data_IF_351630175622
#
_entry.id   IF_351630175622
#
_cell.length_a   1.000
_cell.length_b   1.000
_cell.length_c   1.000
_cell.angle_alpha   90.00
_cell.angle_beta   90.00
_cell.angle_gamma   90.00
#
_symmetry.space_group_name_H-M   'P 1'
#
loop_
_entity.id
_entity.type
_entity.pdbx_description
1 polymer ?
#
# COMPACT_ATOMS: atom_id res chain seq x y z
N UNK A 1 -2.19 23.51 -30.45
CA UNK A 1 -1.51 24.79 -31.05
C UNK A 1 -2.37 25.31 -30.18
N UNK A 2 -1.23 25.85 -29.22
CA UNK A 2 -1.16 26.83 -28.15
C UNK A 2 -1.22 28.13 -28.35
N UNK A 3 -1.91 29.05 -27.88
CA UNK A 3 -1.84 30.58 -28.35
C UNK A 3 -0.06 30.95 -27.07
N UNK A 4 0.48 31.75 -28.03
CA UNK A 4 1.50 32.57 -27.50
C UNK A 4 1.13 33.02 -26.25
N UNK A 5 2.40 32.96 -25.07
CA UNK A 5 2.45 33.44 -23.74
C UNK A 5 2.57 34.85 -23.91
N UNK A 6 2.34 36.27 -23.14
CA UNK A 6 2.64 37.35 -23.66
C UNK A 6 3.96 37.85 -22.65
N UNK A 7 5.42 37.70 -23.46
CA UNK A 7 6.17 38.33 -22.44
C UNK A 7 6.15 39.40 -21.81
N UNK A 8 6.29 39.72 -20.72
CA UNK A 8 6.61 40.59 -19.85
C UNK A 8 7.60 41.51 -19.92
N UNK A 9 7.55 42.48 -20.69
CA UNK A 9 9.01 43.44 -20.94
C UNK A 9 9.22 44.17 -19.19
N UNK A 10 9.81 43.57 -18.99
CA UNK A 10 10.19 44.87 -17.64
C UNK A 10 11.19 45.53 -18.03
N UNK A 11 10.68 46.97 -17.48
CA UNK A 11 11.78 48.21 -17.99
C UNK A 11 13.41 48.41 -17.54
N UNK A 12 14.15 48.22 -19.08
CA UNK A 12 15.77 48.35 -18.58
C UNK A 12 16.19 49.36 -17.37
N UNK A 13 17.19 49.39 -16.34
CA UNK A 13 17.23 50.21 -15.81
C UNK A 13 17.83 50.97 -16.13
N UNK A 14 18.10 52.62 -16.11
CA UNK A 14 18.59 53.59 -16.38
C UNK A 14 19.80 53.55 -15.50
N UNK A 15 20.94 52.98 -16.20
CA UNK A 15 22.52 53.69 -15.98
C UNK A 15 22.66 55.26 -15.44
N UNK A 16 22.08 55.68 -14.18
CA UNK A 16 22.82 56.97 -13.71
C UNK A 16 24.34 57.19 -12.97
N UNK A 17 25.30 57.46 -13.93
CA UNK A 17 26.95 57.46 -13.33
C UNK A 17 27.06 57.85 -12.11
N UNK A 18 27.86 57.39 -11.18
CA UNK A 18 28.85 57.77 -10.12
C UNK A 18 28.18 57.69 -8.94
N UNK A 19 28.21 56.25 -8.11
CA UNK A 19 28.86 56.29 -7.11
C UNK A 19 28.89 54.83 -6.75
N UNK A 20 30.00 54.40 -6.20
CA UNK A 20 30.45 53.24 -6.20
C UNK A 20 29.98 53.11 -4.62
N UNK A 21 28.63 52.58 -4.66
CA UNK A 21 27.79 51.24 -3.64
C UNK A 21 28.38 50.38 -3.55
N UNK A 22 28.51 50.17 -2.31
CA UNK A 22 29.60 49.08 -1.42
C UNK A 22 28.26 47.57 -2.18
N UNK A 23 29.40 46.70 -2.73
CA UNK A 23 28.12 45.67 -3.39
C UNK A 23 26.96 44.94 -2.30
N UNK A 24 26.19 44.97 -2.34
CA UNK A 24 25.02 44.77 -1.52
C UNK A 24 25.36 43.29 -0.59
N UNK A 25 25.48 43.16 0.62
CA UNK A 25 26.04 42.44 1.50
C UNK A 25 24.58 41.65 2.14
N UNK A 26 24.24 40.42 0.90
CA UNK A 26 23.16 40.02 1.84
C UNK A 26 23.44 39.26 2.74
N UNK A 27 22.69 40.40 3.83
CA UNK A 27 22.84 39.52 5.25
C UNK A 27 22.93 37.95 5.57
N UNK A 28 23.34 37.27 6.18
CA UNK A 28 22.56 36.09 6.28
C UNK A 28 21.06 35.76 6.83
N UNK A 29 20.26 36.24 5.58
CA UNK A 29 18.74 36.44 6.53
C UNK A 29 17.84 35.16 5.58
N UNK A 30 17.49 34.52 6.11
CA UNK A 30 16.34 33.49 6.01
C UNK A 30 14.61 33.67 5.52
N UNK A 31 14.47 33.73 3.88
CA UNK A 31 12.72 33.40 4.19
C UNK A 31 12.00 32.90 4.76
N UNK A 32 11.57 33.39 5.56
CA UNK A 32 10.74 32.10 6.07
C UNK A 32 8.57 32.19 5.82
N UNK A 33 8.88 31.29 4.81
CA UNK A 33 6.76 31.12 4.51
C UNK A 33 6.07 30.50 5.44
N UNK A 34 5.34 31.10 6.31
CA UNK A 34 4.37 30.33 7.32
C UNK A 34 3.14 30.37 6.67
N UNK A 35 2.20 29.70 7.18
CA UNK A 35 0.67 29.61 6.73
C UNK A 35 0.26 30.51 7.83
N UNK A 36 -0.33 31.30 7.35
CA UNK A 36 -1.83 32.07 8.81
C UNK A 36 -2.61 30.76 9.84
N UNK A 37 -2.68 30.03 9.02
CA UNK A 37 -3.57 29.14 10.08
C UNK A 37 -2.12 27.63 10.13
N UNK A 38 -2.42 27.46 12.02
CA UNK A 38 -1.76 26.60 12.24
C UNK A 38 -2.29 24.80 12.10
N UNK A 39 -1.77 24.08 11.10
CA UNK A 39 -1.54 22.66 11.29
C UNK A 39 -2.29 22.20 12.35
N UNK A 40 -4.07 22.15 12.96
CA UNK A 40 -4.19 21.34 13.84
C UNK A 40 -3.91 20.12 14.08
N UNK A 41 -3.00 20.14 15.16
CA UNK A 41 -2.78 18.75 15.92
C UNK A 41 -3.86 17.13 15.41
N UNK A 42 -3.17 16.41 15.04
CA UNK A 42 -4.18 15.20 14.09
C UNK A 42 -4.94 14.59 15.19
N UNK A 43 -6.26 14.80 15.42
CA UNK A 43 -6.81 14.09 16.51
C UNK A 43 -7.16 12.88 16.70
N UNK A 44 -6.62 12.36 17.59
CA UNK A 44 -6.55 11.08 18.28
C UNK A 44 -7.39 9.61 17.32
N UNK A 45 -7.76 9.90 16.89
CA UNK A 45 -8.87 9.04 16.69
C UNK A 45 -8.87 8.92 15.08
N UNK A 46 -8.57 10.01 14.66
CA UNK A 46 -8.16 9.99 13.07
C UNK A 46 -6.36 9.26 12.62
N UNK A 47 -5.87 9.22 13.88
CA UNK A 47 -3.84 8.44 13.95
C UNK A 47 -4.84 7.32 13.81
N UNK A 48 -5.26 6.89 14.95
CA UNK A 48 -6.31 5.13 15.22
C UNK A 48 -6.61 4.57 13.90
N UNK A 49 -7.41 5.16 12.94
CA UNK A 49 -8.19 4.81 12.19
C UNK A 49 -6.90 4.89 10.71
N UNK A 50 -5.92 5.77 10.58
CA UNK A 50 -5.24 5.22 9.56
C UNK A 50 -3.90 4.67 9.66
N UNK A 51 -3.40 4.23 11.00
CA UNK A 51 -2.75 3.28 11.34
C UNK A 51 -3.65 1.66 11.50
N UNK A 52 -5.18 1.48 11.30
CA UNK A 52 -5.72 0.44 11.13
C UNK A 52 -6.17 0.23 9.78
N UNK A 53 -6.39 1.48 8.85
CA UNK A 53 -6.37 1.17 7.08
C UNK A 53 -4.68 0.87 6.92
N UNK A 54 -3.56 1.47 7.47
CA UNK A 54 -2.22 0.71 7.00
C UNK A 54 -1.80 -0.49 7.48
N UNK A 55 -2.78 -0.98 8.27
CA UNK A 55 -2.30 -2.64 8.29
C UNK A 55 -3.18 -3.53 7.76
N UNK A 56 -4.25 -3.23 7.25
CA UNK A 56 -5.15 -3.77 6.82
C UNK A 56 -5.10 -3.60 5.58
N UNK A 57 -4.23 -2.62 4.66
CA UNK A 57 -3.46 -2.62 3.85
C UNK A 57 -2.36 -3.76 3.39
N UNK A 58 -1.25 -3.54 4.70
CA UNK A 58 -0.28 -4.05 4.88
C UNK A 58 -0.59 -6.10 4.63
N UNK A 59 -1.51 -6.43 5.61
CA UNK A 59 -2.26 -7.75 5.60
C UNK A 59 -2.87 -8.12 3.78
N UNK A 60 -3.27 -7.38 3.34
CA UNK A 60 -4.33 -7.32 1.83
C UNK A 60 -2.95 -7.54 1.12
N UNK A 61 -1.93 -7.08 0.68
CA UNK A 61 -1.07 -6.77 0.30
C UNK A 61 -0.15 -8.22 0.46
N UNK A 62 0.18 -8.94 2.29
CA UNK A 62 0.56 -10.00 2.11
C UNK A 62 -0.19 -11.12 2.23
N UNK A 63 -1.42 -11.50 2.15
CA UNK A 63 -2.11 -12.15 1.37
C UNK A 63 -2.21 -12.52 0.09
N UNK A 64 -1.94 -11.51 -0.69
CA UNK A 64 -1.60 -11.52 -2.22
C UNK A 64 0.03 -12.00 -2.54
N UNK A 65 0.43 -11.92 -1.90
CA UNK A 65 1.96 -12.56 -1.85
C UNK A 65 1.85 -13.72 -2.26
N UNK A 66 1.63 -14.24 -0.85
CA UNK A 66 1.03 -15.67 -0.53
C UNK A 66 0.43 -16.14 -1.58
N UNK A 67 -0.42 -15.71 -2.62
CA UNK A 67 -1.42 -16.42 -3.48
C UNK A 67 -0.78 -17.41 -4.20
N UNK A 68 0.17 -17.11 -4.72
CA UNK A 68 0.90 -18.04 -6.11
C UNK A 68 1.29 -19.35 -5.21
N UNK A 69 2.53 -18.99 -4.22
CA UNK A 69 2.82 -20.11 -3.59
C UNK A 69 2.09 -21.17 -3.03
N UNK A 70 0.83 -20.61 -2.45
CA UNK A 70 -0.24 -21.31 -1.67
C UNK A 70 -1.09 -22.25 -2.82
N UNK A 71 -1.03 -21.45 -4.27
CA UNK A 71 -1.82 -22.14 -5.14
C UNK A 71 -0.74 -23.27 -5.56
N UNK A 72 0.36 -23.55 -5.52
CA UNK A 72 1.02 -24.66 -6.23
C UNK A 72 1.74 -25.62 -5.48
N UNK A 73 1.47 -25.04 -3.67
CA UNK A 73 1.39 -26.11 -2.72
C UNK A 73 -0.01 -27.09 -2.58
N UNK A 74 -0.74 -26.09 -2.96
CA UNK A 74 -2.38 -26.87 -3.11
C UNK A 74 -2.42 -27.65 -4.33
N UNK A 75 -1.66 -27.53 -5.32
CA UNK A 75 -1.31 -28.76 -6.78
C UNK A 75 -0.60 -29.83 -6.07
N UNK A 76 0.40 -29.67 -5.04
CA UNK A 76 1.78 -30.59 -5.26
C UNK A 76 1.27 -31.37 -3.96
N UNK A 77 0.49 -30.91 -3.11
CA UNK A 77 -0.38 -31.84 -1.96
C UNK A 77 -1.24 -33.26 -2.65
N UNK A 78 -1.82 -33.00 -3.71
CA UNK A 78 -2.76 -34.13 -4.60
C UNK A 78 -1.99 -35.61 -4.22
N UNK A 79 -1.03 -35.77 -3.72
CA UNK A 79 -0.97 -37.37 -3.68
C UNK A 79 -1.11 -38.01 -2.36
N UNK A 80 -1.84 -36.22 -1.32
CA UNK A 80 -1.89 -36.39 0.39
C UNK A 80 -2.67 -36.62 0.58
N UNK A 81 -3.77 -36.75 -0.11
CA UNK A 81 -5.84 -36.84 -0.06
C UNK A 81 -6.24 -37.59 -0.78
N UNK A 82 -7.66 -37.99 -0.74
CA UNK A 82 -8.78 -38.90 -1.97
C UNK A 82 -8.97 -37.69 -2.63
N UNK A 83 -9.56 -37.97 -3.43
CA UNK A 83 -9.81 -37.58 -4.94
C UNK A 83 -11.10 -36.89 -4.54
N UNK A 84 -12.01 -37.60 -3.68
CA UNK A 84 -13.02 -36.47 -3.06
C UNK A 84 -12.74 -35.17 -2.77
N UNK A 85 -11.85 -35.43 -1.49
CA UNK A 85 -11.40 -34.13 -0.92
C UNK A 85 -10.69 -33.44 -1.41
N UNK A 86 -10.35 -34.07 -2.81
CA UNK A 86 -9.04 -32.81 -3.66
C UNK A 86 -10.39 -32.35 -4.39
N UNK A 87 -11.33 -32.77 -4.72
CA UNK A 87 -12.58 -32.13 -5.50
C UNK A 87 -13.65 -30.94 -5.11
N UNK A 88 -13.60 -31.69 -3.48
CA UNK A 88 -14.46 -30.80 -2.87
C UNK A 88 -13.73 -29.48 -1.98
N UNK A 89 -12.75 -29.97 -1.72
CA UNK A 89 -12.06 -28.85 -0.78
C UNK A 89 -10.74 -28.48 -1.67
N UNK A 90 -9.98 -29.19 -1.94
CA UNK A 90 -8.68 -28.32 -2.46
C UNK A 90 -8.66 -27.62 -4.34
N UNK A 91 -10.00 -28.08 -4.49
CA UNK A 91 -9.96 -27.27 -5.66
C UNK A 91 -10.75 -25.81 -5.69
N UNK A 92 -11.75 -25.81 -4.72
CA UNK A 92 -12.73 -24.75 -4.38
C UNK A 92 -11.62 -23.44 -3.96
N UNK A 93 -10.69 -24.37 -2.95
CA UNK A 93 -9.72 -23.32 -2.07
C UNK A 93 -9.00 -22.37 -2.65
N UNK A 94 -8.01 -23.49 -3.74
CA UNK A 94 -7.32 -22.49 -4.74
C UNK A 94 -7.48 -22.37 -5.91
N UNK A 95 -8.98 -22.32 -6.17
CA UNK A 95 -9.70 -21.08 -7.18
C UNK A 95 -10.54 -19.88 -6.30
N UNK A 96 -10.38 -20.29 -5.29
CA UNK A 96 -10.69 -18.67 -4.17
C UNK A 96 -9.67 -17.82 -4.10
N UNK A 97 -8.51 -18.76 -3.64
CA UNK A 97 -7.13 -18.09 -3.26
C UNK A 97 -6.51 -17.23 -4.49
N UNK A 98 -6.47 -17.79 -5.52
CA UNK A 98 -6.11 -17.81 -6.88
C UNK A 98 -7.28 -16.21 -7.82
N UNK A 99 -8.36 -16.44 -7.39
CA UNK A 99 -8.88 -15.22 -7.49
C UNK A 99 -9.03 -14.02 -6.11
N UNK A 100 -8.50 -14.41 -5.61
CA UNK A 100 -8.46 -13.51 -4.05
C UNK A 100 -10.13 -13.30 -3.46
N UNK A 101 -10.55 -14.40 -4.03
CA UNK A 101 -12.17 -14.21 -3.43
C UNK A 101 -12.29 -14.71 -2.20
N UNK A 102 -12.78 -14.41 -0.61
CA UNK A 102 -12.42 -15.04 0.39
C UNK A 102 -13.55 -16.46 0.29
N UNK A 103 -13.03 -17.42 0.86
CA UNK A 103 -13.27 -18.95 0.83
C UNK A 103 -14.84 -18.99 2.14
N UNK A 104 -15.64 -19.70 1.20
CA UNK A 104 -16.67 -20.54 1.91
C UNK A 104 -16.13 -20.95 3.32
N UNK A 105 -16.99 -20.20 4.66
CA UNK A 105 -16.67 -21.02 5.85
C UNK A 105 -16.89 -22.17 6.29
N UNK A 106 -18.07 -22.77 5.63
CA UNK A 106 -17.65 -24.48 5.26
C UNK A 106 -16.89 -25.27 4.46
N UNK A 107 -16.00 -24.25 3.83
CA UNK A 107 -15.06 -25.17 2.99
C UNK A 107 -13.86 -25.01 4.10
N UNK A 108 -13.69 -24.25 4.81
CA UNK A 108 -12.91 -23.69 5.76
C UNK A 108 -12.73 -24.65 7.06
N UNK A 109 -13.90 -25.20 7.53
CA UNK A 109 -14.10 -25.92 8.36
C UNK A 109 -13.92 -27.60 7.98
N UNK A 110 -13.86 -27.86 6.72
CA UNK A 110 -13.26 -29.34 6.05
C UNK A 110 -12.08 -28.98 5.80
N UNK A 111 -11.20 -28.16 5.82
CA UNK A 111 -9.47 -28.48 5.49
C UNK A 111 -9.15 -29.05 6.62
N UNK A 112 -9.35 -29.97 7.84
CA UNK A 112 -8.91 -31.07 8.16
C UNK A 112 -7.22 -30.83 8.90
N UNK A 113 -6.52 -32.01 8.77
CA UNK A 113 -5.19 -31.84 8.74
C UNK A 113 -4.29 -31.06 7.51
N UNK A 114 -4.69 -30.79 6.78
CA UNK A 114 -4.18 -30.00 5.42
C UNK A 114 -3.24 -28.71 5.65
N UNK A 115 -3.53 -27.80 6.91
CA UNK A 115 -2.86 -26.75 7.33
C UNK A 115 -1.50 -27.58 8.25
N UNK A 116 -2.06 -28.73 8.62
CA UNK A 116 -0.62 -29.53 9.10
C UNK A 116 0.44 -29.75 7.97
N UNK A 117 0.05 -30.10 6.61
CA UNK A 117 0.65 -30.66 5.72
C UNK A 117 1.28 -29.54 4.63
N UNK A 118 0.65 -28.35 4.51
CA UNK A 118 1.16 -27.36 3.80
C UNK A 118 1.21 -25.94 4.54
N UNK A 119 2.36 -26.15 4.58
CA UNK A 119 2.92 -24.44 5.90
C UNK A 119 2.61 -23.36 4.69
N UNK A 120 2.22 -23.17 3.63
CA UNK A 120 1.59 -22.18 3.19
C UNK A 120 0.43 -21.64 3.54
N UNK A 121 -0.48 -23.02 3.09
CA UNK A 121 -1.82 -22.94 3.93
C UNK A 121 -1.92 -21.90 5.35
N UNK A 122 -1.13 -22.88 6.32
CA UNK A 122 -1.17 -22.42 7.20
C UNK A 122 -1.05 -20.79 7.77
N UNK A 123 0.07 -20.73 7.08
CA UNK A 123 0.49 -18.82 7.00
C UNK A 123 -0.32 -17.94 6.14
N UNK A 124 -0.90 -18.54 5.47
CA UNK A 124 -2.45 -17.93 4.70
C UNK A 124 -3.38 -17.49 5.72
N UNK A 125 -3.71 -18.56 6.43
CA UNK A 125 -4.90 -18.70 7.45
C UNK A 125 -4.69 -17.57 8.53
N UNK A 126 -3.24 -17.49 8.84
CA UNK A 126 -2.55 -16.96 10.24
C UNK A 126 -3.13 -15.55 9.40
N UNK A 127 -2.32 -14.83 8.53
CA UNK A 127 -2.64 -13.56 8.00
C UNK A 127 -4.55 -13.39 7.62
N UNK A 128 -5.20 -14.48 6.93
CA UNK A 128 -6.67 -14.28 7.46
C UNK A 128 -7.12 -14.03 8.17
N UNK A 129 -6.95 -14.74 9.55
CA UNK A 129 -7.34 -14.74 10.76
C UNK A 129 -6.72 -13.54 11.48
N UNK A 130 -5.92 -12.05 10.94
CA UNK A 130 -5.39 -10.67 11.52
C UNK A 130 -6.18 -10.03 11.11
N UNK A 131 -6.94 -10.23 9.89
CA UNK A 131 -7.39 -9.04 9.20
C UNK A 131 -9.27 -9.35 9.35
N UNK A 132 -9.74 -10.68 10.11
CA UNK A 132 -11.33 -10.50 10.44
C UNK A 132 -11.17 -9.90 11.74
#
# INVERSE_FOLDING_TARGET
>A
MNPPVPELQLPAPSLRAGHSAPLPRIAPGALVRTTLVSLPAEPGPAVAFRAALAELVALEKWLAALSPALGDALYASRAGHSEDFHREVVLPLRRAVHNGRDPRPALLHRLDGLPGRVPELRAWLAARGRRE
#
